data_IF_489045424994
#
_entry.id   IF_489045424994
#
_cell.length_a   1.000
_cell.length_b   1.000
_cell.length_c   1.000
_cell.angle_alpha   90.00
_cell.angle_beta   90.00
_cell.angle_gamma   90.00
#
_symmetry.space_group_name_H-M   'P 1'
#
loop_
_entity.id
_entity.type
_entity.pdbx_description
1 polymer ?
#
# COMPACT_ATOMS: atom_id res chain seq x y z
N UNK A 1 -16.21 4.05 -6.22
CA UNK A 1 -15.95 3.28 -5.38
C UNK A 1 -14.00 3.12 -5.09
N UNK A 2 -13.44 3.97 -6.46
CA UNK A 2 -11.84 3.51 -6.50
C UNK A 2 -10.92 4.66 -4.90
N UNK A 3 -11.53 5.80 -5.38
CA UNK A 3 -11.14 6.60 -4.69
C UNK A 3 -11.26 6.97 -3.11
N UNK A 4 -12.45 6.10 -2.10
CA UNK A 4 -12.87 5.70 -1.19
C UNK A 4 -11.73 4.37 -0.77
N UNK A 5 -11.38 3.50 -1.75
CA UNK A 5 -10.55 2.34 -1.29
C UNK A 5 -8.97 2.83 -1.31
N UNK A 6 -9.02 4.25 -2.30
CA UNK A 6 -7.18 4.51 -1.98
C UNK A 6 -7.21 5.03 -0.69
N UNK A 7 -8.12 5.81 -0.31
CA UNK A 7 -8.44 6.54 0.94
C UNK A 7 -8.06 5.80 2.22
N UNK A 8 -9.30 4.38 2.42
CA UNK A 8 -8.81 3.41 2.95
C UNK A 8 -7.57 2.97 3.45
N UNK A 9 -6.87 2.43 2.67
CA UNK A 9 -5.39 1.62 2.06
C UNK A 9 -4.39 2.68 2.46
N UNK A 10 -4.73 4.24 2.65
CA UNK A 10 -3.56 5.41 2.86
C UNK A 10 -3.85 5.72 4.47
N UNK A 11 -4.68 5.63 5.00
CA UNK A 11 -4.88 5.42 6.43
C UNK A 11 -4.91 4.08 7.21
N UNK A 12 -5.38 3.38 6.55
CA UNK A 12 -5.73 2.13 7.83
C UNK A 12 -4.20 1.38 8.15
N UNK A 13 -2.92 1.78 7.48
CA UNK A 13 -1.72 1.71 8.27
C UNK A 13 -1.51 2.19 9.16
N UNK A 14 -1.80 3.97 9.20
CA UNK A 14 -1.46 4.81 10.57
C UNK A 14 -2.62 4.09 11.88
N UNK A 15 -3.79 3.69 11.50
CA UNK A 15 -4.98 3.77 12.14
C UNK A 15 -4.61 2.25 13.23
N UNK A 16 -3.90 1.59 12.23
CA UNK A 16 -3.24 -0.15 13.18
C UNK A 16 -2.15 0.55 13.96
N UNK A 17 -1.13 1.35 13.79
CA UNK A 17 0.04 1.71 14.30
C UNK A 17 -0.50 3.11 15.46
N UNK A 18 -1.45 3.78 15.27
CA UNK A 18 -2.10 4.62 16.27
C UNK A 18 -3.21 3.91 17.83
N UNK A 19 -3.49 2.93 17.31
CA UNK A 19 -4.40 2.03 17.79
C UNK A 19 -3.19 0.84 19.11
N UNK A 20 -1.62 0.54 17.95
CA UNK A 20 -1.00 -0.28 18.87
C UNK A 20 -0.33 0.90 19.91
N UNK A 21 0.08 1.81 19.32
CA UNK A 21 0.47 3.14 20.65
C UNK A 21 0.00 3.43 21.58
N UNK A 22 -1.64 2.93 21.55
CA UNK A 22 -2.02 2.82 23.51
C UNK A 22 -1.85 1.98 24.00
N UNK A 23 -0.97 0.67 23.62
CA UNK A 23 -1.16 -0.94 24.32
C UNK A 23 0.29 -0.90 24.21
N UNK A 24 1.27 0.13 23.21
CA UNK A 24 2.83 -0.67 23.20
C UNK A 24 2.99 0.22 22.67
N UNK A 25 4.25 0.79 24.29
CA UNK A 25 5.35 2.07 24.22
C UNK A 25 6.38 1.96 23.14
N UNK A 26 6.36 2.99 22.14
CA UNK A 26 7.40 3.33 21.21
C UNK A 26 6.48 2.52 20.04
N UNK A 27 5.63 2.08 20.18
CA UNK A 27 4.52 1.51 18.76
C UNK A 27 5.11 1.96 17.40
N UNK A 28 5.03 3.92 17.31
CA UNK A 28 5.10 4.39 16.34
C UNK A 28 6.69 4.88 16.67
N UNK A 29 7.79 4.50 16.69
CA UNK A 29 9.15 4.46 17.23
C UNK A 29 9.80 3.05 15.67
N UNK A 30 9.89 3.57 14.60
CA UNK A 30 10.30 2.87 13.60
C UNK A 30 11.63 1.91 13.72
N UNK A 31 12.56 2.42 14.94
CA UNK A 31 13.74 1.86 15.03
C UNK A 31 13.95 0.30 16.07
N UNK A 32 12.85 0.87 17.13
CA UNK A 32 12.52 -0.28 18.27
C UNK A 32 11.23 -1.10 18.19
N UNK A 33 9.94 -0.38 17.18
CA UNK A 33 9.04 -0.95 17.69
C UNK A 33 9.26 -1.82 16.54
N UNK A 34 8.43 -3.62 17.13
CA UNK A 34 8.13 -4.41 16.17
C UNK A 34 6.59 -4.64 15.19
N UNK A 35 5.82 -3.27 15.97
CA UNK A 35 4.76 -2.50 15.45
C UNK A 35 5.05 -1.27 15.11
N UNK A 36 6.13 -1.09 14.01
CA UNK A 36 6.29 0.31 13.69
C UNK A 36 5.27 0.81 12.30
N UNK A 37 5.40 1.68 11.31
CA UNK A 37 4.49 2.58 10.77
C UNK A 37 4.47 1.42 9.20
N UNK A 38 5.74 1.86 8.77
CA UNK A 38 6.76 1.24 7.97
C UNK A 38 6.01 -0.66 7.17
N UNK A 39 6.64 -1.53 8.01
CA UNK A 39 5.98 -2.81 7.88
C UNK A 39 4.41 -2.71 7.50
N UNK A 40 3.64 -2.03 7.95
CA UNK A 40 2.15 -1.93 7.83
C UNK A 40 1.83 -1.20 6.54
N UNK A 41 2.50 -0.36 6.62
CA UNK A 41 2.65 0.20 4.86
C UNK A 41 3.14 -0.40 3.65
N UNK A 42 3.86 -1.08 4.11
CA UNK A 42 4.12 -2.08 2.74
C UNK A 42 3.46 -3.20 2.69
N UNK A 43 2.82 -3.85 3.51
CA UNK A 43 1.83 -4.83 3.49
C UNK A 43 0.97 -4.08 3.03
N UNK A 44 0.49 -2.99 2.94
CA UNK A 44 -1.15 -2.30 2.28
C UNK A 44 -0.64 -2.29 1.22
N UNK A 45 -0.14 -1.30 0.94
CA UNK A 45 0.62 -0.46 -0.25
C UNK A 45 1.67 -1.42 -1.38
N UNK A 46 1.90 -2.44 -1.41
CA UNK A 46 3.04 -3.34 -1.64
C UNK A 46 2.25 -3.80 -2.81
N UNK A 47 1.14 -4.95 -2.70
CA UNK A 47 0.26 -5.43 -3.52
C UNK A 47 -0.61 -4.60 -4.29
N UNK A 48 -1.05 -3.56 -3.83
CA UNK A 48 -2.17 -2.70 -5.12
C UNK A 48 -0.80 -2.17 -5.83
N UNK A 49 0.40 -1.43 -5.78
CA UNK A 49 1.23 -1.16 -6.75
C UNK A 49 1.64 -2.17 -7.40
N UNK A 50 2.16 -3.13 -7.29
CA UNK A 50 2.43 -4.17 -7.60
C UNK A 50 0.68 -4.42 -9.04
N UNK A 51 -0.28 -4.54 -8.38
CA UNK A 51 -1.36 -4.85 -9.38
C UNK A 51 -1.53 -3.96 -10.42
N UNK A 52 -1.21 -2.45 -9.80
CA UNK A 52 -1.43 -1.22 -11.00
C UNK A 52 -0.34 -1.43 -11.89
N UNK A 53 0.99 -1.60 -11.47
CA UNK A 53 1.92 -1.94 -12.38
C UNK A 53 1.58 -2.97 -13.69
N UNK A 54 0.94 -3.91 -12.94
CA UNK A 54 0.72 -5.20 -13.91
C UNK A 54 -0.39 -4.96 -14.52
N UNK A 55 -1.23 -4.44 -14.64
CA UNK A 55 -2.48 -3.76 -15.70
C UNK A 55 -2.02 -2.46 -15.88
N UNK A 56 -0.83 -1.64 -15.84
CA UNK A 56 -0.62 -0.55 -16.82
C UNK A 56 0.53 -1.25 -17.85
N UNK A 57 1.07 -2.28 -17.56
CA UNK A 57 2.48 -3.20 -18.34
C UNK A 57 1.29 -4.04 -19.63
N UNK A 58 0.32 -4.51 -18.51
CA UNK A 58 -0.10 -5.40 -20.02
C UNK A 58 -1.30 -4.36 -20.97
N UNK A 59 -1.71 -3.85 -20.47
CA UNK A 59 -2.39 -2.61 -21.73
C UNK A 59 -1.55 -2.04 -22.10
N UNK A 60 -0.21 -1.59 -21.83
CA UNK A 60 0.38 -0.98 -22.79
C UNK A 60 0.89 -1.53 -23.68
N UNK A 61 1.40 -3.04 -23.50
CA UNK A 61 1.91 -4.04 -24.06
C UNK A 61 0.83 -4.14 -25.58
N UNK A 62 -0.69 -4.69 -25.01
CA UNK A 62 -1.45 -4.69 -26.09
C UNK A 62 -1.87 -3.66 -26.61
N UNK A 63 -1.62 -2.60 -26.18
CA UNK A 63 -1.39 -1.35 -27.33
C UNK A 63 -0.71 -1.42 -28.01
N UNK A 64 0.63 -1.53 -27.55
CA UNK A 64 1.49 -1.30 -29.04
C UNK A 64 1.59 -2.52 -29.91
N UNK A 65 1.08 -3.64 -29.59
CA UNK A 65 1.16 -4.75 -30.01
C UNK A 65 -0.29 -4.42 -31.31
N UNK A 66 -1.10 -3.54 -31.07
CA UNK A 66 -2.02 -2.89 -32.09
C UNK A 66 -2.23 -2.34 -32.54
N UNK A 67 -0.94 -1.07 -32.49
CA UNK A 67 -0.28 -0.49 -33.04
C UNK A 67 0.43 -1.12 -34.34
N UNK A 68 0.97 -2.23 -34.14
CA UNK A 68 2.39 -2.79 -35.23
C UNK A 68 1.24 -3.95 -36.09
N UNK A 69 0.01 -4.35 -36.08
CA UNK A 69 -0.92 -4.63 -36.93
C UNK A 69 -1.74 -3.72 -38.00
#
# INVERSE_FOLDING_TARGET
MIVLGGLIFAFLPLLITLVASIFIDDAMNEGTSTFGTLPWFMIFTFPIGGVIVLVGLTTGARNVTNRKR
#
